data_IF_170939607028
#
_entry.id   IF_170939607028
#
_cell.length_a   1.000
_cell.length_b   1.000
_cell.length_c   1.000
_cell.angle_alpha   90.00
_cell.angle_beta   90.00
_cell.angle_gamma   90.00
#
_symmetry.space_group_name_H-M   'P 1'
#
loop_
_entity.id
_entity.type
_entity.pdbx_description
1 polymer ?
#
# COMPACT_ATOMS: atom_id res chain seq x y z
N UNK A 1 -17.15 6.75 10.03
CA UNK A 1 -16.25 5.45 10.60
C UNK A 1 -16.10 5.14 8.93
N UNK A 2 -14.94 5.16 8.56
CA UNK A 2 -14.84 4.52 7.07
C UNK A 2 -13.78 3.22 7.30
N UNK A 3 -14.20 2.10 6.09
CA UNK A 3 -13.10 1.44 5.82
C UNK A 3 -12.19 1.13 4.88
N UNK A 4 -11.02 0.63 5.21
CA UNK A 4 -10.60 0.62 4.20
C UNK A 4 -9.75 -0.96 4.24
N UNK A 5 -9.62 -1.35 2.63
CA UNK A 5 -9.04 -2.65 3.14
C UNK A 5 -7.49 -3.04 1.99
N UNK A 6 -6.67 -3.68 2.79
CA UNK A 6 -5.14 -4.55 2.88
C UNK A 6 -5.84 -5.27 1.72
N UNK A 7 -5.06 -5.33 0.41
CA UNK A 7 -4.89 -6.61 -0.44
C UNK A 7 -3.77 -7.30 -0.53
N UNK A 8 -3.44 -8.15 -0.04
CA UNK A 8 -2.05 -8.38 -0.10
C UNK A 8 -2.03 -10.05 -0.58
N UNK A 9 -1.08 -9.83 -1.21
CA UNK A 9 -1.00 -11.40 -1.56
C UNK A 9 0.95 -12.17 -1.26
N UNK A 10 1.41 -11.56 -0.73
CA UNK A 10 3.55 -11.83 -0.10
C UNK A 10 2.97 -11.33 1.22
N UNK A 11 3.95 -11.85 1.97
CA UNK A 11 4.44 -11.32 3.37
C UNK A 11 5.28 -10.22 3.25
N UNK A 12 5.78 -9.74 2.09
CA UNK A 12 6.62 -8.27 2.31
C UNK A 12 5.27 -7.18 2.46
N UNK A 13 3.93 -6.73 2.43
CA UNK A 13 3.33 -6.38 2.29
C UNK A 13 3.34 -6.22 3.81
N UNK A 14 3.28 -7.14 4.81
CA UNK A 14 3.16 -6.17 6.51
C UNK A 14 4.00 -4.91 6.70
N UNK A 15 5.42 -4.49 6.74
CA UNK A 15 5.92 -3.77 7.04
C UNK A 15 5.45 -2.73 6.10
N UNK A 16 5.11 -2.49 5.03
CA UNK A 16 4.60 -1.07 4.04
C UNK A 16 3.22 -0.70 4.80
N UNK A 17 2.03 -1.58 5.31
CA UNK A 17 0.63 -1.92 5.41
C UNK A 17 0.96 -1.41 7.03
N UNK A 18 1.60 -1.68 7.48
CA UNK A 18 1.81 -1.60 9.29
C UNK A 18 1.90 0.09 9.63
N UNK A 19 2.24 1.38 8.74
CA UNK A 19 2.20 2.38 9.24
C UNK A 19 0.61 3.27 8.71
N UNK A 20 0.59 2.44 7.73
CA UNK A 20 -0.90 3.12 7.08
C UNK A 20 -2.07 2.64 8.05
N UNK A 21 -2.33 1.48 8.40
CA UNK A 21 -2.52 0.88 9.61
C UNK A 21 -2.66 1.71 10.80
N UNK A 22 -1.57 1.90 11.54
CA UNK A 22 -1.75 2.64 12.29
C UNK A 22 -2.09 4.21 12.12
N UNK A 23 -2.35 4.60 10.67
CA UNK A 23 -2.93 5.87 10.82
C UNK A 23 -3.72 6.05 10.60
N UNK A 24 -4.60 4.56 9.72
CA UNK A 24 -6.16 4.61 9.90
C UNK A 24 -6.83 4.52 10.97
N UNK A 25 -6.11 3.50 12.35
CA UNK A 25 -6.69 3.41 13.71
C UNK A 25 -6.83 4.91 14.23
N UNK A 26 -5.39 5.46 14.02
CA UNK A 26 -5.37 6.63 15.15
C UNK A 26 -6.66 8.04 14.29
N UNK A 27 -6.99 7.74 13.30
CA UNK A 27 -8.34 8.81 12.66
C UNK A 27 -9.34 8.03 13.31
N UNK A 28 -9.31 7.34 14.11
CA UNK A 28 -10.67 6.45 14.51
C UNK A 28 -11.55 5.83 13.10
N UNK A 29 -10.80 4.97 12.74
CA UNK A 29 -11.42 4.58 10.86
C UNK A 29 -10.96 2.71 11.11
N UNK A 30 -11.79 1.97 10.51
CA UNK A 30 -11.44 0.95 10.51
C UNK A 30 -10.58 0.15 8.91
N UNK A 31 -9.44 -0.99 9.25
CA UNK A 31 -9.15 -1.76 8.00
C UNK A 31 -9.21 -3.28 8.40
N UNK A 32 -9.52 -3.79 7.18
CA UNK A 32 -9.29 -5.47 7.22
C UNK A 32 -8.32 -5.67 5.84
N UNK A 33 -8.15 -6.75 6.68
CA UNK A 33 -6.99 -7.41 5.61
C UNK A 33 -7.71 -8.75 4.23
N UNK A 34 -7.06 -9.02 3.39
CA UNK A 34 -7.74 -9.63 2.88
C UNK A 34 -6.69 -10.49 1.71
N UNK A 35 -6.59 -11.91 1.21
CA UNK A 35 -5.20 -12.64 1.47
C UNK A 35 -5.97 -12.96 -0.19
N UNK A 36 -4.62 -12.82 -1.35
CA UNK A 36 -5.24 -13.57 -2.34
C UNK A 36 -4.66 -15.02 -2.77
N UNK A 37 -4.02 -15.36 -1.47
CA UNK A 37 -2.76 -16.70 -2.01
C UNK A 37 -2.42 -17.26 -0.81
N UNK A 38 -1.83 -18.16 -0.20
CA UNK A 38 -1.43 -18.91 0.43
C UNK A 38 -0.76 -18.13 0.85
N UNK A 39 -0.14 -17.15 1.86
CA UNK A 39 0.99 -16.84 2.39
C UNK A 39 1.23 -16.46 3.83
N UNK A 40 2.52 -16.88 4.39
CA UNK A 40 2.63 -16.50 5.59
C UNK A 40 1.56 -15.57 6.34
N UNK A 41 0.79 -15.61 7.62
CA UNK A 41 -0.34 -14.85 7.85
C UNK A 41 0.09 -14.28 9.43
N UNK A 42 0.46 -13.13 9.50
CA UNK A 42 1.32 -12.66 10.52
C UNK A 42 0.31 -11.51 11.03
N UNK A 43 -1.13 -11.97 11.51
CA UNK A 43 -1.78 -10.63 11.85
C UNK A 43 -1.77 -10.54 13.09
N UNK A 44 -1.79 -9.73 14.12
CA UNK A 44 -1.44 -9.08 15.57
C UNK A 44 -3.21 -9.90 16.00
N UNK A 45 -3.37 -9.48 17.23
CA UNK A 45 -4.65 -9.80 17.78
C UNK A 45 -5.51 -8.34 17.63
N UNK A 46 -6.54 -8.66 17.00
CA UNK A 46 -7.48 -7.50 16.95
C UNK A 46 -7.77 -7.14 15.57
N UNK A 47 -6.73 -7.73 14.73
CA UNK A 47 -6.74 -7.48 13.06
C UNK A 47 -7.76 -8.43 12.40
N UNK A 48 -8.54 -7.71 11.95
CA UNK A 48 -9.73 -7.79 10.82
C UNK A 48 -9.15 -8.78 10.04
N UNK A 49 -9.89 -10.27 9.53
CA UNK A 49 -9.70 -10.54 8.02
C UNK A 49 -10.52 -10.88 7.01
N UNK A 50 -10.80 -10.53 6.32
CA UNK A 50 -11.94 -10.87 5.27
C UNK A 50 -11.70 -11.85 4.36
N UNK A 51 -11.53 -12.96 4.70
CA UNK A 51 -11.73 -14.69 3.83
C UNK A 51 -12.08 -14.80 2.66
N UNK A 52 -13.44 -13.89 2.07
CA UNK A 52 -14.07 -14.04 0.95
C UNK A 52 -14.49 -12.76 0.31
N UNK A 53 -14.85 -13.48 -1.12
CA UNK A 53 -15.12 -11.84 -2.08
C UNK A 53 -16.53 -11.40 -1.38
N UNK A 54 -17.07 -12.26 -0.54
CA UNK A 54 -18.74 -12.05 -0.31
C UNK A 54 -18.21 -10.97 0.69
N UNK A 55 -17.61 -11.16 1.75
CA UNK A 55 -17.11 -10.36 3.25
C UNK A 55 -16.84 -9.24 2.64
N UNK A 56 -15.70 -8.96 1.61
CA UNK A 56 -15.29 -7.80 1.01
C UNK A 56 -16.43 -7.05 0.66
N UNK A 57 -17.04 -7.37 0.32
CA UNK A 57 -18.35 -6.38 -0.79
C UNK A 57 -18.95 -6.19 0.39
N UNK A 58 -19.65 -6.74 1.36
CA UNK A 58 -20.39 -6.60 2.78
C UNK A 58 -19.83 -5.36 3.40
N UNK A 59 -18.23 -5.44 3.58
CA UNK A 59 -17.44 -4.58 4.04
C UNK A 59 -17.68 -3.17 3.85
N UNK A 60 -17.36 -3.23 2.26
CA UNK A 60 -17.70 -2.24 1.27
C UNK A 60 -16.72 -1.01 1.73
N UNK A 61 -15.39 -1.42 1.33
CA UNK A 61 -14.55 -0.18 2.23
C UNK A 61 -13.87 0.80 0.76
N UNK A 62 -13.73 1.91 1.54
CA UNK A 62 -13.95 3.38 0.52
C UNK A 62 -12.53 3.40 -0.25
N UNK A 63 -11.20 2.88 0.26
CA UNK A 63 -10.32 2.25 -0.73
C UNK A 63 -9.52 1.25 0.02
N UNK A 64 -8.63 0.55 -1.17
CA UNK A 64 -8.75 -0.75 -1.39
C UNK A 64 -6.63 -0.62 -1.24
N UNK A 65 -5.79 -0.49 -0.58
CA UNK A 65 -4.41 -0.56 -0.83
C UNK A 65 -3.89 -1.53 -1.26
N UNK A 66 -2.86 -1.84 -1.76
CA UNK A 66 -1.98 -3.33 -2.30
C UNK A 66 -0.52 -2.61 -2.20
N UNK A 67 0.32 -3.84 -1.93
CA UNK A 67 1.82 -3.21 -2.43
C UNK A 67 2.38 -4.50 -3.23
N UNK A 68 1.16 -4.98 -3.90
CA UNK A 68 1.67 -5.49 -4.98
C UNK A 68 0.93 -4.65 -6.62
N UNK A 69 1.29 -5.56 -7.82
CA UNK A 69 0.75 -4.67 -9.29
C UNK A 69 -0.73 -5.25 -9.57
N UNK A 70 -1.62 -6.03 -8.93
CA UNK A 70 -2.64 -6.55 -8.98
C UNK A 70 -3.76 -5.89 -8.01
N UNK A 71 -4.65 -5.94 -8.31
CA UNK A 71 -6.34 -5.87 -7.38
C UNK A 71 -7.45 -6.29 -8.44
N UNK A 72 -8.49 -6.87 -7.64
CA UNK A 72 -9.39 -6.86 -8.10
C UNK A 72 -10.35 -5.88 -8.74
N UNK A 73 -10.67 -5.90 -9.26
CA UNK A 73 -11.26 -4.36 -10.17
C UNK A 73 -12.34 -3.77 -9.41
N UNK A 74 -13.33 -4.93 -9.58
CA UNK A 74 -14.90 -5.18 -9.14
C UNK A 74 -14.70 -4.55 -7.07
N UNK A 75 -13.86 -5.02 -6.75
CA UNK A 75 -14.09 -4.44 -5.26
C UNK A 75 -14.28 -3.06 -5.30
N UNK A 76 -15.25 -2.76 -4.22
CA UNK A 76 -15.61 -1.58 -3.81
C UNK A 76 -14.37 -0.19 -3.57
N UNK A 77 -14.32 0.64 -3.78
CA UNK A 77 -13.58 1.80 -3.14
C UNK A 77 -12.38 2.16 -4.28
N UNK A 78 -11.90 3.18 -4.15
CA UNK A 78 -10.37 3.55 -5.22
C UNK A 78 -8.97 2.61 -4.54
N UNK A 79 -8.66 1.61 -5.96
CA UNK A 79 -7.68 1.22 -6.01
C UNK A 79 -6.48 1.98 -5.78
N UNK A 80 -5.72 1.89 -4.74
CA UNK A 80 -4.61 2.61 -4.66
C UNK A 80 -3.03 1.66 -4.34
N UNK A 81 -2.03 2.13 -5.12
CA UNK A 81 -0.96 1.02 -5.57
C UNK A 81 0.08 2.01 -4.58
N UNK A 82 0.39 0.66 -3.16
CA UNK A 82 1.71 1.29 -2.54
C UNK A 82 3.02 0.77 -3.05
N UNK A 83 3.95 1.09 -3.26
CA UNK A 83 5.44 0.39 -3.49
C UNK A 83 6.02 -0.71 -2.25
N UNK A 84 6.52 -1.94 -3.52
CA UNK A 84 7.28 -3.10 -2.53
C UNK A 84 8.32 -2.49 -2.67
N UNK A 85 9.38 -1.86 -3.21
CA UNK A 85 10.29 -0.96 -2.73
C UNK A 85 10.91 -0.52 -4.12
N UNK A 86 12.02 0.47 -4.03
CA UNK A 86 12.48 1.13 -5.27
C UNK A 86 13.15 0.37 -6.33
N UNK A 87 12.78 1.23 -7.38
CA UNK A 87 13.08 0.77 -8.74
C UNK A 87 14.60 0.52 -8.70
N UNK A 88 14.46 -0.92 -8.15
CA UNK A 88 16.11 -1.56 -8.92
C UNK A 88 16.06 -2.33 -10.54
N UNK A 89 16.78 -1.33 -11.48
CA UNK A 89 16.33 -2.03 -12.42
C UNK A 89 17.06 -3.75 -12.37
N UNK A 90 16.80 -4.64 -11.85
CA UNK A 90 16.84 -5.78 -11.79
C UNK A 90 16.86 -6.76 -12.87
N UNK A 91 16.13 -6.62 -13.88
CA UNK A 91 16.50 -6.79 -15.40
C UNK A 91 16.48 -5.55 -16.61
N UNK A 92 17.44 -5.28 -17.15
CA UNK A 92 17.88 -4.17 -17.82
C UNK A 92 16.78 -4.64 -19.12
N UNK A 93 15.90 -4.07 -19.65
CA UNK A 93 15.33 -3.58 -20.82
C UNK A 93 13.63 -4.31 -20.54
N UNK A 94 13.43 -5.55 -19.38
CA UNK A 94 12.01 -6.07 -18.67
C UNK A 94 11.07 -4.73 -18.40
N UNK A 95 11.16 -3.74 -17.57
CA UNK A 95 10.73 -2.29 -17.40
C UNK A 95 9.51 -2.84 -16.22
N UNK A 96 9.20 -3.89 -16.10
CA UNK A 96 7.78 -3.84 -15.01
C UNK A 96 7.63 -3.22 -13.68
N UNK A 97 8.54 -2.67 -13.31
CA UNK A 97 8.09 -1.34 -12.23
C UNK A 97 7.46 -0.40 -12.14
N UNK A 98 7.60 0.20 -13.82
CA UNK A 98 6.65 1.25 -14.26
C UNK A 98 5.58 1.13 -14.99
N UNK A 99 5.11 -0.49 -15.46
CA UNK A 99 4.19 -0.72 -16.34
C UNK A 99 2.68 -0.81 -15.87
N UNK A 100 1.99 -0.17 -16.50
CA UNK A 100 0.45 0.59 -16.12
C UNK A 100 -0.63 -0.67 -16.92
N UNK A 101 -1.22 -1.15 -15.48
CA UNK A 101 -2.23 -2.44 -16.33
C UNK A 101 -3.42 -1.81 -15.83
N UNK A 102 -4.61 -0.38 -15.71
CA UNK A 102 -5.48 -0.21 -15.85
C UNK A 102 -6.10 -0.66 -14.44
N UNK A 103 -5.05 -0.81 -13.07
CA UNK A 103 -5.61 -1.51 -12.04
C UNK A 103 -5.71 -0.26 -11.32
N UNK A 104 -5.57 0.31 -11.26
CA UNK A 104 -5.18 1.70 -10.05
C UNK A 104 -5.81 2.65 -10.44
N UNK A 105 -6.56 3.62 -9.46
CA UNK A 105 -7.13 4.67 -9.65
C UNK A 105 -5.60 6.16 -8.73
N UNK A 106 -5.19 5.15 -7.85
CA UNK A 106 -3.93 6.27 -7.29
C UNK A 106 -2.70 5.45 -7.13
N UNK A 107 -1.68 6.50 -7.53
CA UNK A 107 0.00 5.76 -7.38
C UNK A 107 0.83 6.40 -6.24
N UNK A 108 0.70 5.68 -5.22
CA UNK A 108 1.51 6.74 -4.09
C UNK A 108 3.09 6.12 -4.30
N UNK A 109 3.90 7.26 -5.13
CA UNK A 109 5.25 6.95 -4.96
C UNK A 109 6.11 7.28 -3.78
N UNK A 110 7.18 7.03 -3.46
CA UNK A 110 8.35 6.79 -2.79
C UNK A 110 8.67 7.63 -2.81
N UNK A 111 9.36 8.72 -3.92
CA UNK A 111 10.12 9.60 -3.95
C UNK A 111 10.94 10.05 -5.43
N UNK A 112 11.68 11.04 -5.55
CA UNK A 112 12.47 11.73 -7.12
C UNK A 112 12.84 10.68 -7.52
N UNK A 113 13.72 9.64 -7.61
CA UNK A 113 13.67 8.63 -8.33
C UNK A 113 12.66 7.45 -9.21
N UNK A 114 11.58 7.85 -8.61
CA UNK A 114 10.26 7.15 -9.52
C UNK A 114 9.02 8.36 -9.96
N UNK A 115 9.00 9.15 -9.29
CA UNK A 115 7.95 9.48 -9.03
C UNK A 115 7.57 10.68 -10.55
N UNK A 116 8.67 11.01 -10.82
CA UNK A 116 8.76 12.30 -11.88
C UNK A 116 8.37 11.09 -13.19
N UNK A 117 8.72 9.85 -13.34
CA UNK A 117 8.06 9.19 -14.64
C UNK A 117 6.85 8.45 -14.53
N UNK A 118 6.26 8.19 -13.16
CA UNK A 118 4.66 8.01 -13.01
C UNK A 118 4.23 9.29 -13.54
N UNK A 119 4.21 10.51 -12.62
CA UNK A 119 3.60 11.66 -13.38
C UNK A 119 3.75 11.86 -15.19
N UNK A 120 4.85 11.48 -16.02
CA UNK A 120 4.50 11.66 -16.96
C UNK A 120 3.53 10.79 -17.88
N UNK A 121 3.28 9.21 -16.88
CA UNK A 121 2.48 7.79 -17.64
C UNK A 121 1.30 8.87 -17.03
N UNK A 122 0.82 9.39 -15.77
CA UNK A 122 -0.47 9.95 -15.27
C UNK A 122 -1.03 10.64 -16.51
N UNK A 123 -0.16 12.19 -17.01
CA UNK A 123 -0.25 12.75 -18.31
C UNK A 123 -0.49 11.71 -19.37
N UNK A 124 -0.33 10.79 -19.77
CA UNK A 124 -0.30 10.15 -21.02
C UNK A 124 -1.43 9.24 -20.69
N UNK A 125 -2.01 8.67 -19.37
CA UNK A 125 -3.19 7.88 -19.30
C UNK A 125 -4.54 8.21 -18.99
N UNK A 126 -3.93 9.45 -18.10
CA UNK A 126 -5.19 10.53 -17.23
C UNK A 126 -6.75 9.53 -16.75
N UNK A 127 -6.16 8.17 -16.61
CA UNK A 127 -7.17 7.36 -15.87
C UNK A 127 -6.72 7.10 -14.05
N UNK A 128 -5.37 8.08 -13.68
CA UNK A 128 -4.64 7.36 -12.42
C UNK A 128 -4.04 9.03 -12.16
N UNK A 129 -4.11 9.10 -10.73
CA UNK A 129 -3.73 10.26 -10.12
C UNK A 129 -1.58 9.52 -9.25
N UNK A 130 -1.15 10.23 -9.26
CA UNK A 130 -0.09 9.87 -8.39
C UNK A 130 0.42 11.30 -7.23
N UNK A 131 0.79 10.78 -6.43
CA UNK A 131 1.37 11.65 -5.37
C UNK A 131 2.29 10.70 -4.53
N UNK A 132 3.76 11.62 -4.48
CA UNK A 132 4.93 11.55 -3.81
C UNK A 132 3.72 11.57 -2.17
N UNK A 133 4.48 9.86 -1.82
CA UNK A 133 3.96 9.86 -0.58
C UNK A 133 5.51 9.54 0.52
N UNK A 134 6.59 9.37 -0.13
CA UNK A 134 7.35 8.64 0.60
C UNK A 134 7.16 6.62 0.73
N UNK A 135 7.94 6.21 1.18
CA UNK A 135 7.93 4.76 1.17
C UNK A 135 7.58 4.40 2.82
N UNK A 136 6.49 4.11 2.95
CA UNK A 136 5.83 4.24 4.61
C UNK A 136 6.74 2.77 5.17
N UNK A 137 6.86 1.70 4.80
CA UNK A 137 8.08 1.02 5.04
C UNK A 137 8.88 1.57 6.22
N UNK A 138 9.46 2.71 5.93
CA UNK A 138 10.22 3.75 6.45
C UNK A 138 10.16 4.26 7.53
N UNK A 139 8.76 4.52 7.36
CA UNK A 139 8.31 5.47 8.82
C UNK A 139 8.22 4.99 9.88
N UNK A 140 8.87 3.58 10.39
CA UNK A 140 9.32 2.58 11.53
C UNK A 140 10.41 2.99 11.84
N UNK A 141 11.52 3.13 11.56
CA UNK A 141 12.80 3.87 11.16
C UNK A 141 12.99 4.98 11.60
N UNK A 142 12.04 5.97 11.11
CA UNK A 142 12.03 7.18 11.73
C UNK A 142 11.86 7.50 12.91
N UNK A 143 10.21 6.91 13.56
CA UNK A 143 10.29 6.88 14.81
C UNK A 143 11.44 6.62 15.82
N UNK A 144 11.39 5.26 15.27
CA UNK A 144 12.80 4.68 16.04
C UNK A 144 13.99 5.80 16.40
N UNK A 145 14.49 6.10 15.02
CA UNK A 145 15.71 6.95 15.70
C UNK A 145 15.46 8.23 16.09
N UNK A 146 14.42 9.08 16.19
CA UNK A 146 13.46 9.85 17.19
C UNK A 146 13.73 9.28 19.14
N UNK A 147 13.06 8.64 18.80
CA UNK A 147 13.46 7.72 19.73
C UNK A 147 14.84 7.50 20.84
N UNK A 148 15.72 7.10 20.05
CA UNK A 148 16.75 6.44 20.32
C UNK A 148 17.49 8.23 20.54
N UNK A 149 17.47 9.45 19.84
CA UNK A 149 17.82 10.23 19.87
C UNK A 149 17.34 10.97 21.08
N UNK A 150 16.54 11.31 21.82
CA UNK A 150 15.65 11.68 22.52
C UNK A 150 16.13 10.71 24.10
N UNK A 151 15.78 9.72 23.89
CA UNK A 151 16.14 8.69 25.50
C UNK A 151 17.74 8.76 25.58
N UNK A 152 18.68 9.16 25.17
CA UNK A 152 20.13 9.42 25.17
C UNK A 152 20.21 10.69 25.89
N UNK A 153 19.42 11.59 26.17
CA UNK A 153 19.26 12.65 26.74
C UNK A 153 19.31 12.87 28.23
N UNK A 154 18.68 11.87 29.27
CA UNK A 154 18.87 11.66 30.64
C UNK A 154 20.21 11.14 31.27
#
# INVERSE_FOLDING_TARGET
MKRYLFFVSLSYAYPILRPIQSEIWRRGDEVAWFFTSPCDQYLHEGEKQLKTIKEVMEYNPIAVFTPGNKVYDFFPGVKVQVFHGFSIDKRPGRGDHFRIRGLFDIFCTQGSTSTPHFLELEKQYRHFKVYETGWSKTDRLLTFFLHVIFSKKE
#
